data_IF_434541896892
#
_entry.id   IF_434541896892
#
_cell.length_a   1.000
_cell.length_b   1.000
_cell.length_c   1.000
_cell.angle_alpha   90.00
_cell.angle_beta   90.00
_cell.angle_gamma   90.00
#
_symmetry.space_group_name_H-M   'P 1'
#
loop_
_entity.id
_entity.type
_entity.pdbx_description
1 polymer ?
#
# COMPACT_ATOMS: atom_id res chain seq x y z
N UNK A 1 23.49 -41.09 -7.51
CA UNK A 1 22.86 -39.57 -8.46
C UNK A 1 21.41 -39.98 -8.89
N UNK A 2 20.95 -38.75 -7.54
CA UNK A 2 19.52 -38.61 -7.42
C UNK A 2 19.79 -37.39 -6.22
N UNK A 3 19.66 -36.57 -6.39
CA UNK A 3 19.35 -35.38 -5.42
C UNK A 3 19.85 -34.18 -6.17
N UNK A 4 18.88 -33.82 -7.50
CA UNK A 4 18.97 -32.39 -8.20
C UNK A 4 17.23 -32.37 -8.17
N UNK A 5 16.24 -32.15 -7.52
CA UNK A 5 15.07 -31.63 -7.73
C UNK A 5 14.70 -31.05 -6.39
N UNK A 6 15.53 -30.10 -5.28
CA UNK A 6 14.32 -29.13 -4.70
C UNK A 6 15.42 -27.94 -3.96
N UNK A 7 15.97 -27.48 -5.23
CA UNK A 7 16.90 -26.13 -4.85
C UNK A 7 16.25 -25.10 -5.52
N UNK A 8 15.35 -25.13 -6.11
CA UNK A 8 14.66 -23.89 -6.93
C UNK A 8 13.36 -22.43 -6.70
N UNK A 9 13.18 -23.05 -5.78
CA UNK A 9 11.58 -22.26 -5.34
C UNK A 9 12.15 -21.02 -4.32
N UNK A 10 13.14 -20.36 -3.99
CA UNK A 10 13.40 -19.54 -2.95
C UNK A 10 14.82 -18.45 -2.91
N UNK A 11 15.06 -18.10 -4.14
CA UNK A 11 15.94 -17.26 -4.46
C UNK A 11 15.23 -16.34 -5.80
N UNK A 12 14.57 -15.74 -5.40
CA UNK A 12 13.97 -14.64 -6.00
C UNK A 12 14.99 -14.25 -7.01
N UNK A 13 15.17 -14.13 -8.24
CA UNK A 13 15.58 -13.18 -9.18
C UNK A 13 14.93 -11.70 -8.66
N UNK A 14 16.02 -10.85 -8.52
CA UNK A 14 16.07 -9.44 -7.62
C UNK A 14 14.50 -8.88 -8.53
N UNK A 15 13.74 -9.07 -7.44
CA UNK A 15 12.43 -8.72 -7.25
C UNK A 15 12.23 -7.36 -7.37
N UNK A 16 12.15 -6.55 -8.89
CA UNK A 16 11.97 -5.68 -9.28
C UNK A 16 9.96 -6.23 -8.90
N UNK A 17 9.37 -5.43 -7.77
CA UNK A 17 8.04 -5.98 -8.08
C UNK A 17 7.18 -5.87 -9.55
N UNK A 18 6.59 -6.85 -9.76
CA UNK A 18 6.52 -6.98 -11.23
C UNK A 18 5.47 -5.83 -11.16
N UNK A 19 4.94 -4.71 -10.13
CA UNK A 19 4.49 -3.55 -10.22
C UNK A 19 5.01 -2.51 -11.07
N UNK A 20 6.57 -2.79 -10.39
CA UNK A 20 7.57 -1.60 -10.95
C UNK A 20 8.24 -1.97 -12.14
N UNK A 21 8.04 -3.18 -12.79
CA UNK A 21 8.80 -3.28 -14.33
C UNK A 21 7.68 -2.86 -15.11
N UNK A 22 6.31 -3.03 -15.09
CA UNK A 22 5.34 -2.73 -15.82
C UNK A 22 5.01 -0.71 -15.83
N UNK A 23 4.85 -0.32 -14.25
CA UNK A 23 4.96 1.38 -13.86
C UNK A 23 6.15 1.55 -14.69
N UNK A 24 7.48 1.33 -14.78
CA UNK A 24 8.38 2.00 -15.04
C UNK A 24 8.89 1.75 -16.64
N UNK A 25 8.44 0.62 -17.00
CA UNK A 25 8.14 -0.01 -18.42
C UNK A 25 7.09 1.00 -19.47
N UNK A 26 5.70 1.26 -19.07
CA UNK A 26 4.96 2.42 -19.43
C UNK A 26 5.26 3.52 -18.89
N UNK A 27 6.52 4.43 -18.25
CA UNK A 27 6.95 5.16 -18.17
C UNK A 27 8.01 5.63 -19.05
N UNK A 28 8.74 4.44 -19.36
CA UNK A 28 9.83 4.87 -20.18
C UNK A 28 9.11 4.96 -21.64
N UNK A 29 7.89 3.81 -22.09
CA UNK A 29 7.72 4.09 -23.36
C UNK A 29 6.92 5.42 -23.77
N UNK A 30 6.17 5.98 -22.53
CA UNK A 30 5.30 7.39 -22.63
C UNK A 30 6.20 8.51 -22.97
N UNK A 31 7.71 8.22 -21.81
CA UNK A 31 8.64 9.39 -22.47
C UNK A 31 8.99 8.95 -24.09
N UNK A 32 9.25 8.01 -24.76
CA UNK A 32 9.35 7.75 -26.14
C UNK A 32 7.95 8.66 -27.41
N UNK A 33 6.61 7.82 -26.36
CA UNK A 33 5.50 8.66 -27.55
C UNK A 33 5.41 10.12 -27.29
N UNK A 34 5.56 11.05 -25.95
CA UNK A 34 5.77 12.11 -26.15
C UNK A 34 6.44 13.26 -26.33
N UNK A 35 7.49 12.71 -27.06
CA UNK A 35 8.81 13.09 -27.96
C UNK A 35 8.22 12.65 -29.61
N UNK A 36 7.27 11.48 -29.85
CA UNK A 36 7.33 11.36 -31.00
C UNK A 36 5.59 11.95 -31.31
N UNK A 37 5.24 12.64 -30.37
CA UNK A 37 3.41 13.45 -30.80
C UNK A 37 3.84 14.65 -31.06
N UNK A 38 5.02 15.14 -31.42
CA UNK A 38 5.42 16.28 -32.46
C UNK A 38 4.88 15.89 -33.92
N UNK A 39 5.03 14.56 -34.29
CA UNK A 39 4.65 14.46 -36.17
C UNK A 39 3.70 13.57 -35.88
N UNK A 40 2.04 13.65 -36.55
CA UNK A 40 1.27 13.09 -37.51
C UNK A 40 -0.10 12.95 -36.98
N UNK A 41 -0.99 13.17 -37.24
CA UNK A 41 -2.18 12.91 -37.54
C UNK A 41 -3.12 12.79 -36.83
N UNK A 42 -4.32 12.86 -36.64
CA UNK A 42 -6.01 12.72 -36.85
C UNK A 42 -5.90 11.31 -35.54
N UNK A 43 -5.43 10.95 -34.47
CA UNK A 43 -5.37 10.02 -33.49
C UNK A 43 -6.13 10.84 -32.57
N UNK A 44 -7.24 10.06 -31.99
CA UNK A 44 -7.50 10.67 -30.72
C UNK A 44 -7.15 11.31 -29.55
N UNK A 45 -6.82 12.42 -28.95
CA UNK A 45 -6.03 13.01 -27.99
C UNK A 45 -6.08 12.30 -26.64
N UNK A 46 -4.79 11.77 -26.54
CA UNK A 46 -4.93 11.04 -24.99
C UNK A 46 -4.32 11.66 -23.53
N UNK A 47 -4.94 11.61 -22.74
CA UNK A 47 -4.74 12.56 -21.59
C UNK A 47 -4.59 11.93 -20.27
N UNK A 48 -3.17 12.02 -19.53
CA UNK A 48 -2.59 11.76 -18.84
C UNK A 48 -3.76 11.49 -17.44
N UNK A 49 -4.16 10.44 -17.15
CA UNK A 49 -4.50 10.21 -15.06
C UNK A 49 -2.67 9.96 -14.59
N UNK A 50 -2.98 10.28 -13.15
CA UNK A 50 -1.47 9.68 -12.53
C UNK A 50 -2.23 9.45 -11.28
N UNK A 51 -2.36 8.26 -10.34
CA UNK A 51 -2.38 8.03 -9.23
C UNK A 51 -1.37 8.24 -8.24
N UNK A 52 -1.24 8.66 -7.02
CA UNK A 52 -0.13 8.30 -6.03
C UNK A 52 -0.40 8.25 -4.75
N UNK A 53 0.05 7.81 -3.73
CA UNK A 53 -0.49 7.75 -2.31
C UNK A 53 1.14 8.72 -1.58
N UNK A 54 0.38 9.74 -1.10
CA UNK A 54 1.58 10.91 -0.13
C UNK A 54 1.65 10.41 0.69
N UNK A 55 0.73 9.45 1.86
CA UNK A 55 1.02 9.30 3.06
C UNK A 55 -0.08 8.51 3.51
N UNK A 56 0.08 8.66 5.42
CA UNK A 56 -1.10 7.46 5.60
C UNK A 56 -2.54 8.23 5.54
N UNK A 57 -2.45 9.53 5.75
CA UNK A 57 -3.27 10.57 5.94
C UNK A 57 -3.51 11.71 5.18
N UNK A 58 -4.38 12.14 4.60
CA UNK A 58 -4.67 13.65 3.74
C UNK A 58 -5.87 14.38 5.12
N UNK A 59 -5.52 15.33 5.44
CA UNK A 59 -6.21 16.41 5.79
C UNK A 59 -7.06 17.25 4.08
N UNK A 60 -7.55 16.31 4.47
CA UNK A 60 -9.28 17.19 3.18
C UNK A 60 -9.61 18.45 3.81
N UNK A 61 -9.85 18.68 5.19
CA UNK A 61 -10.10 19.85 5.36
C UNK A 61 -9.95 21.30 5.47
N UNK A 62 -8.28 21.01 5.80
CA UNK A 62 -7.15 21.86 5.55
C UNK A 62 -7.21 22.29 4.08
N UNK A 63 -7.25 21.25 3.14
CA UNK A 63 -6.88 21.08 1.78
C UNK A 63 -7.76 21.83 1.29
N UNK A 64 -9.05 21.32 1.21
CA UNK A 64 -10.54 22.17 0.96
C UNK A 64 -10.48 23.42 0.67
N UNK A 65 -10.28 23.97 2.12
CA UNK A 65 -10.24 25.53 2.54
C UNK A 65 -8.92 26.34 1.87
N UNK A 66 -8.02 25.38 1.47
CA UNK A 66 -6.33 26.54 0.99
C UNK A 66 -6.91 26.35 -0.64
N UNK A 67 -7.08 24.95 -1.33
CA UNK A 67 -7.31 25.00 -2.01
C UNK A 67 -8.49 26.49 -2.80
N UNK A 68 -9.91 26.73 -2.02
CA UNK A 68 -10.80 27.14 -2.31
C UNK A 68 -9.98 29.37 -2.34
N UNK A 69 -9.12 29.19 -1.71
CA UNK A 69 -8.67 30.52 -1.28
C UNK A 69 -7.68 30.64 -2.24
N UNK A 70 -6.71 30.06 -3.02
CA UNK A 70 -6.44 29.83 -3.91
C UNK A 70 -7.00 30.30 -5.30
N UNK A 71 -8.30 29.94 -5.43
CA UNK A 71 -8.66 30.05 -6.74
C UNK A 71 -8.46 29.58 -8.07
N UNK A 72 -7.73 29.03 -8.12
CA UNK A 72 -7.28 28.17 -9.51
C UNK A 72 -7.98 27.34 -9.48
N UNK A 73 -8.86 26.26 -8.25
CA UNK A 73 -9.47 25.36 -8.45
C UNK A 73 -10.74 25.38 -7.98
N UNK A 74 -11.85 24.75 -8.13
CA UNK A 74 -13.25 24.68 -7.31
C UNK A 74 -13.60 23.51 -7.07
N UNK A 75 -14.25 23.30 -6.01
CA UNK A 75 -14.57 22.06 -5.21
C UNK A 75 -15.62 21.20 -5.60
N UNK A 76 -15.87 20.11 -6.36
CA UNK A 76 -17.12 19.63 -6.78
C UNK A 76 -17.72 19.02 -6.05
N UNK A 77 -19.44 19.29 -5.85
CA UNK A 77 -20.11 18.62 -4.67
C UNK A 77 -20.31 17.43 -5.07
N UNK A 78 -19.49 16.45 -4.14
CA UNK A 78 -19.62 15.30 -4.08
C UNK A 78 -21.70 14.80 -3.03
N UNK A 79 -21.83 13.32 -3.53
CA UNK A 79 -22.70 12.82 -2.69
C UNK A 79 -22.39 12.58 -1.01
N UNK A 80 -23.38 13.16 0.22
CA UNK A 80 -22.81 13.26 1.41
C UNK A 80 -22.52 12.13 2.13
N UNK A 81 -22.33 11.10 1.57
CA UNK A 81 -21.99 9.41 2.15
C UNK A 81 -20.49 9.67 1.94
N UNK A 82 -19.95 10.92 0.99
CA UNK A 82 -18.50 10.92 0.73
C UNK A 82 -17.89 11.68 1.61
N UNK A 83 -18.84 12.23 2.18
CA UNK A 83 -18.59 13.75 3.19
C UNK A 83 -17.29 13.54 4.07
N UNK A 84 -15.70 13.89 3.83
CA UNK A 84 -14.49 13.49 4.94
C UNK A 84 -14.02 12.58 4.45
N UNK A 85 -14.39 11.09 3.16
CA UNK A 85 -13.42 10.15 2.88
C UNK A 85 -13.06 10.84 1.73
N UNK A 86 -13.83 11.28 0.70
CA UNK A 86 -13.03 12.46 -0.35
C UNK A 86 -13.45 13.71 -0.75
N UNK A 87 -12.07 14.22 -1.31
CA UNK A 87 -12.56 15.28 -2.14
C UNK A 87 -12.39 15.95 -3.72
N UNK A 88 -13.20 16.21 -4.41
CA UNK A 88 -13.06 16.56 -5.91
C UNK A 88 -12.87 17.94 -5.90
N UNK A 89 -11.46 18.16 -7.11
CA UNK A 89 -11.56 19.80 -7.31
C UNK A 89 -11.29 19.90 -9.01
N UNK A 90 -12.00 20.85 -9.71
CA UNK A 90 -11.83 20.84 -10.82
C UNK A 90 -11.05 21.84 -11.28
N UNK A 91 -9.92 22.45 -12.43
CA UNK A 91 -9.40 23.51 -12.73
C UNK A 91 -10.90 24.82 -13.21
N UNK A 92 -11.05 25.93 -12.92
CA UNK A 92 -11.85 26.93 -13.20
C UNK A 92 -11.61 26.67 -14.85
N UNK A 93 -12.52 27.70 -14.67
CA UNK A 93 -12.31 27.82 -16.44
C UNK A 93 -11.43 29.62 -16.82
N UNK A 94 -10.57 29.63 -17.72
CA UNK A 94 -10.10 29.16 -18.87
C UNK A 94 -9.24 27.99 -18.91
N UNK A 95 -8.76 27.72 -17.67
CA UNK A 95 -7.95 27.07 -17.80
C UNK A 95 -8.04 25.33 -18.06
N UNK A 96 -7.96 25.04 -19.29
CA UNK A 96 -8.47 23.93 -20.04
C UNK A 96 -6.95 23.66 -21.15
N UNK A 97 -6.34 22.42 -20.91
CA UNK A 97 -5.73 21.97 -21.77
C UNK A 97 -5.55 20.60 -22.67
N UNK A 98 -5.71 21.00 -24.00
CA UNK A 98 -5.94 19.86 -25.14
C UNK A 98 -7.49 19.69 -24.92
N UNK A 99 -8.20 20.64 -24.60
CA UNK A 99 -9.79 21.19 -24.62
C UNK A 99 -10.30 20.28 -23.14
N UNK A 100 -9.56 19.74 -22.33
CA UNK A 100 -10.03 18.90 -21.29
C UNK A 100 -10.42 19.60 -19.66
N UNK A 101 -10.62 19.51 -18.66
CA UNK A 101 -10.36 20.21 -17.51
C UNK A 101 -9.55 19.69 -16.51
N UNK A 102 -8.76 20.20 -15.30
CA UNK A 102 -7.86 19.04 -14.85
C UNK A 102 -8.55 19.22 -13.67
N UNK A 103 -8.70 17.66 -12.99
CA UNK A 103 -9.36 17.24 -12.36
C UNK A 103 -8.48 16.96 -11.20
N UNK A 104 -8.55 16.68 -10.33
CA UNK A 104 -7.91 16.04 -9.11
C UNK A 104 -9.27 15.40 -7.98
N UNK A 105 -8.91 14.32 -7.93
CA UNK A 105 -9.53 13.23 -7.01
C UNK A 105 -8.67 12.84 -5.67
N UNK A 106 -9.05 13.36 -4.03
CA UNK A 106 -8.16 13.62 -2.97
C UNK A 106 -8.93 12.70 -1.66
N UNK A 107 -8.28 11.48 -1.55
CA UNK A 107 -8.78 10.45 -0.38
C UNK A 107 -8.43 10.57 0.84
N UNK A 108 -9.20 10.73 1.95
CA UNK A 108 -8.70 10.93 3.12
C UNK A 108 -7.41 9.77 3.79
N UNK A 109 -7.45 9.00 2.98
CA UNK A 109 -6.60 7.74 2.93
C UNK A 109 -5.25 8.04 2.31
N UNK A 110 -5.02 9.20 1.89
CA UNK A 110 -3.35 9.64 1.75
C UNK A 110 -3.60 9.26 -0.13
N UNK A 111 -4.47 9.07 -0.47
CA UNK A 111 -4.17 9.01 -2.23
C UNK A 111 -4.54 9.82 -2.75
N UNK A 112 -4.20 10.37 -3.93
CA UNK A 112 -4.31 11.41 -4.60
C UNK A 112 -4.24 11.20 -6.12
N UNK A 113 -5.40 11.30 -7.05
CA UNK A 113 -5.62 11.10 -8.23
C UNK A 113 -5.51 12.39 -9.53
N UNK A 114 -4.97 12.41 -10.17
CA UNK A 114 -5.17 14.08 -11.45
C UNK A 114 -5.15 13.42 -12.56
N UNK A 115 -6.07 13.74 -13.11
CA UNK A 115 -6.63 13.76 -14.33
C UNK A 115 -6.18 14.85 -15.02
N UNK A 116 -5.68 14.60 -16.57
CA UNK A 116 -5.35 15.49 -17.79
C UNK A 116 -4.01 16.66 -16.91
N UNK A 117 -3.51 16.14 -16.02
CA UNK A 117 -1.98 17.28 -15.27
C UNK A 117 -0.88 16.32 -16.02
N UNK A 118 0.50 17.32 -16.28
CA UNK A 118 1.38 17.12 -16.65
C UNK A 118 1.89 16.66 -15.59
N UNK A 119 3.54 15.80 -16.20
CA UNK A 119 4.48 15.24 -15.01
C UNK A 119 4.91 16.22 -13.58
N UNK A 120 5.10 17.41 -14.26
CA UNK A 120 5.71 18.79 -13.72
C UNK A 120 4.48 19.33 -12.81
N UNK A 121 3.66 19.44 -13.17
CA UNK A 121 2.18 19.55 -12.40
C UNK A 121 1.84 18.73 -11.49
N UNK A 122 1.72 17.49 -11.66
CA UNK A 122 2.14 15.85 -10.97
C UNK A 122 3.08 16.02 -9.50
N UNK A 123 4.35 16.39 -9.89
CA UNK A 123 5.41 16.75 -9.55
C UNK A 123 5.15 17.82 -8.22
N UNK A 124 4.58 19.19 -8.55
CA UNK A 124 4.44 20.10 -8.14
C UNK A 124 3.44 20.16 -6.85
N UNK A 125 1.81 18.95 -7.47
CA UNK A 125 0.66 18.53 -6.69
C UNK A 125 1.58 17.99 -5.13
N UNK A 126 2.41 17.13 -5.51
CA UNK A 126 3.11 16.15 -4.82
C UNK A 126 3.89 17.01 -3.78
N UNK A 127 4.42 18.14 -3.94
CA UNK A 127 4.91 19.62 -2.96
C UNK A 127 3.98 19.69 -2.05
N UNK A 128 2.76 20.05 -2.94
CA UNK A 128 1.89 20.84 -2.14
C UNK A 128 0.89 20.37 -0.81
N UNK A 129 0.78 18.87 -1.55
CA UNK A 129 -0.57 18.34 -1.04
C UNK A 129 0.26 17.23 0.18
N UNK A 130 1.62 17.10 0.27
CA UNK A 130 2.48 16.58 1.00
C UNK A 130 2.58 17.58 2.52
N UNK A 131 2.37 18.58 2.59
CA UNK A 131 2.04 19.77 3.79
C UNK A 131 0.83 19.48 4.58
N UNK A 132 -0.17 18.67 3.65
CA UNK A 132 -1.54 18.15 4.36
C UNK A 132 -1.44 16.64 4.84
N UNK A 133 -0.42 16.13 4.86
CA UNK A 133 -0.09 14.80 4.97
C UNK A 133 0.57 14.19 6.50
N UNK A 134 -0.17 13.14 7.40
CA UNK A 134 0.50 12.77 7.79
C UNK A 134 0.86 11.53 7.90
N UNK A 135 2.24 11.31 8.29
CA UNK A 135 3.19 10.37 8.07
C UNK A 135 4.00 10.37 6.42
N UNK A 136 4.24 11.54 5.91
CA UNK A 136 4.41 11.57 4.43
C UNK A 136 5.62 10.79 4.50
N UNK A 137 5.10 9.84 2.99
CA UNK A 137 6.02 9.18 2.22
C UNK A 137 7.32 9.64 1.50
N UNK A 138 8.48 9.40 1.56
CA UNK A 138 9.46 9.57 0.47
C UNK A 138 9.01 9.78 -0.67
N UNK A 139 9.63 11.04 -1.11
CA UNK A 139 9.30 11.49 -2.41
C UNK A 139 9.71 10.12 -3.66
N UNK A 140 10.30 9.47 -3.31
CA UNK A 140 11.22 8.17 -4.24
C UNK A 140 10.24 7.15 -4.12
N UNK A 141 9.55 6.96 -2.81
CA UNK A 141 8.78 5.72 -2.59
C UNK A 141 7.00 6.09 -3.52
N UNK A 142 7.12 7.18 -3.41
CA UNK A 142 5.65 7.77 -4.07
C UNK A 142 5.92 7.80 -5.52
N UNK A 143 6.64 8.38 -6.15
CA UNK A 143 7.15 8.11 -7.35
C UNK A 143 7.61 6.58 -7.95
N UNK A 144 8.24 5.78 -7.18
CA UNK A 144 8.27 4.43 -7.19
C UNK A 144 6.54 3.43 -7.53
N UNK A 145 5.93 4.22 -6.68
CA UNK A 145 4.54 2.98 -6.30
C UNK A 145 3.38 3.74 -7.03
N UNK A 146 3.63 5.04 -7.88
CA UNK A 146 2.55 5.36 -8.32
C UNK A 146 2.40 4.89 -10.16
N UNK A 147 1.23 5.01 -10.30
CA UNK A 147 0.23 4.48 -11.05
C UNK A 147 -0.16 5.56 -12.25
N UNK A 148 0.04 4.93 -13.61
CA UNK A 148 -0.59 5.86 -14.41
C UNK A 148 -1.55 5.07 -15.23
N UNK A 149 -2.35 5.96 -15.94
CA UNK A 149 -3.15 6.02 -17.17
C UNK A 149 -3.38 7.11 -17.66
N UNK A 150 -4.20 6.46 -19.12
CA UNK A 150 -4.53 7.74 -20.13
C UNK A 150 -5.89 7.24 -20.58
N UNK A 151 -6.51 8.75 -20.40
CA UNK A 151 -8.00 8.52 -21.05
C UNK A 151 -8.23 9.15 -22.25
N UNK A 152 -9.27 8.91 -23.33
CA UNK A 152 -9.70 10.00 -24.16
C UNK A 152 -11.37 10.70 -23.89
N UNK A 153 -11.29 11.72 -24.15
CA UNK A 153 -12.41 12.06 -24.03
C UNK A 153 -13.32 11.90 -25.41
N UNK A 154 -14.36 11.16 -25.56
CA UNK A 154 -15.13 10.75 -26.98
C UNK A 154 -16.42 11.46 -26.40
N UNK A 155 -16.73 12.38 -27.53
CA UNK A 155 -18.32 13.00 -27.84
C UNK A 155 -19.68 12.31 -28.40
N UNK A 156 -19.37 11.23 -27.31
CA UNK A 156 -20.09 9.91 -27.51
C UNK A 156 -21.02 9.83 -26.27
N UNK A 157 -22.16 9.23 -26.10
CA UNK A 157 -23.47 9.22 -25.48
C UNK A 157 -23.28 7.68 -24.81
N UNK A 158 -22.39 6.95 -25.17
CA UNK A 158 -21.92 5.69 -24.96
C UNK A 158 -21.65 5.54 -23.44
N UNK A 159 -21.45 3.95 -23.04
CA UNK A 159 -21.05 3.65 -21.80
C UNK A 159 -19.47 3.71 -21.42
N UNK A 160 -18.80 4.27 -20.00
CA UNK A 160 -17.59 4.21 -19.81
C UNK A 160 -16.50 3.11 -20.26
N UNK A 161 -16.07 2.88 -21.44
CA UNK A 161 -14.86 1.44 -21.11
C UNK A 161 -13.63 1.92 -21.00
N UNK A 162 -13.06 0.61 -20.22
CA UNK A 162 -12.04 0.61 -19.61
C UNK A 162 -11.25 -0.23 -20.16
N UNK A 163 -10.04 -0.20 -20.61
CA UNK A 163 -9.04 -1.09 -21.46
C UNK A 163 -8.06 -1.12 -20.37
N UNK A 164 -6.71 -2.00 -20.96
CA UNK A 164 -5.58 -2.32 -19.84
C UNK A 164 -4.63 -1.08 -19.65
N UNK A 165 -4.48 -0.33 -20.57
CA UNK A 165 -4.00 1.43 -20.54
C UNK A 165 -4.39 2.28 -20.91
N UNK A 166 -5.66 2.45 -21.24
CA UNK A 166 -6.47 3.43 -21.53
C UNK A 166 -8.52 3.40 -21.08
N UNK A 167 -9.03 4.56 -20.78
CA UNK A 167 -10.12 4.78 -20.51
C UNK A 167 -10.82 5.60 -21.89
N UNK A 168 -11.63 4.87 -21.94
CA UNK A 168 -12.93 6.12 -22.85
C UNK A 168 -13.89 6.18 -22.13
N UNK A 169 -14.02 7.84 -22.10
CA UNK A 169 -15.29 8.76 -21.54
C UNK A 169 -15.76 9.49 -21.98
N UNK A 170 -17.25 8.77 -21.66
CA UNK A 170 -18.28 9.61 -22.86
C UNK A 170 -18.41 11.07 -22.30
N UNK A 171 -17.63 12.43 -22.77
CA UNK A 171 -18.44 13.41 -22.32
C UNK A 171 -19.61 14.27 -22.50
N UNK A 172 -19.96 13.25 -23.82
CA UNK A 172 -21.70 14.04 -24.22
C UNK A 172 -22.57 13.64 -23.53
N UNK A 173 -22.43 12.72 -21.65
CA UNK A 173 -23.74 12.41 -21.14
C UNK A 173 -23.86 13.41 -20.36
N UNK A 174 -24.60 13.19 -18.94
CA UNK A 174 -24.66 14.54 -18.03
C UNK A 174 -23.60 14.58 -17.09
N UNK A 175 -23.67 15.77 -16.77
CA UNK A 175 -22.26 15.92 -16.45
C UNK A 175 -22.23 15.64 -14.64
N UNK A 176 -23.16 15.27 -13.70
CA UNK A 176 -23.11 14.78 -12.57
C UNK A 176 -22.85 13.19 -12.58
N UNK A 177 -23.07 12.58 -13.63
CA UNK A 177 -22.95 11.27 -14.05
C UNK A 177 -21.47 10.89 -14.22
N UNK A 178 -20.95 11.99 -15.36
CA UNK A 178 -19.59 11.76 -15.50
C UNK A 178 -18.82 12.22 -14.28
N UNK A 179 -18.82 13.22 -13.43
CA UNK A 179 -18.11 13.37 -11.77
C UNK A 179 -18.06 12.17 -11.24
N UNK A 180 -19.27 11.06 -10.85
CA UNK A 180 -19.23 9.96 -10.17
C UNK A 180 -18.40 8.70 -11.20
N UNK A 181 -18.47 8.68 -12.16
CA UNK A 181 -17.75 7.41 -12.97
C UNK A 181 -16.28 8.24 -13.01
N UNK A 182 -16.10 9.44 -13.11
CA UNK A 182 -14.57 9.79 -13.05
C UNK A 182 -13.74 8.97 -11.76
N UNK A 183 -14.82 9.94 -10.55
CA UNK A 183 -15.13 9.16 -8.72
C UNK A 183 -14.53 7.54 -8.75
N UNK A 184 -15.26 6.90 -9.75
CA UNK A 184 -15.19 5.28 -9.16
C UNK A 184 -13.76 4.95 -10.18
N UNK A 185 -13.60 5.60 -11.21
CA UNK A 185 -12.62 5.18 -12.12
C UNK A 185 -11.31 5.12 -10.49
N UNK A 186 -11.32 7.11 -10.41
CA UNK A 186 -10.05 7.22 -9.27
C UNK A 186 -10.22 6.34 -8.21
N UNK A 187 -11.04 5.91 -7.78
CA UNK A 187 -11.23 5.56 -6.24
C UNK A 187 -10.62 3.99 -6.78
N UNK A 188 -10.73 3.32 -8.09
CA UNK A 188 -10.12 2.04 -8.59
C UNK A 188 -9.00 2.33 -8.16
N UNK A 189 -8.08 3.55 -8.96
CA UNK A 189 -6.96 3.74 -8.94
C UNK A 189 -6.19 3.69 -7.61
N UNK A 190 -6.81 4.81 -6.84
CA UNK A 190 -6.40 4.99 -5.49
C UNK A 190 -5.82 3.52 -4.55
N UNK A 191 -7.00 2.98 -4.87
CA UNK A 191 -6.91 1.59 -3.92
C UNK A 191 -5.73 0.58 -4.77
N UNK A 192 -5.79 0.89 -6.03
CA UNK A 192 -4.08 0.03 -6.59
C UNK A 192 -2.94 0.82 -6.50
N UNK A 193 -3.16 1.70 -6.31
CA UNK A 193 -1.57 2.56 -6.14
C UNK A 193 -0.87 2.67 -4.53
N UNK A 194 -2.47 2.35 -3.55
CA UNK A 194 -2.21 1.86 -2.12
C UNK A 194 -1.87 0.72 -2.13
N UNK A 195 -2.26 0.17 -2.59
CA UNK A 195 -1.94 -1.55 -2.65
C UNK A 195 -0.40 -1.46 -2.95
N UNK A 196 0.66 -0.97 -3.85
CA UNK A 196 1.37 -0.67 -4.01
C UNK A 196 2.19 -0.81 -2.78
N UNK A 197 1.71 0.82 -1.97
CA UNK A 197 2.80 1.23 -1.51
C UNK A 197 2.75 0.12 -0.16
N UNK A 198 1.22 -1.10 0.36
CA UNK A 198 1.37 -1.69 1.05
C UNK A 198 2.48 -2.81 0.64
N UNK A 199 2.37 -3.38 -0.40
CA UNK A 199 3.56 -4.47 -0.74
C UNK A 199 4.65 -3.58 -0.61
N UNK A 200 5.50 -2.64 -0.98
CA UNK A 200 6.79 -2.03 -1.01
C UNK A 200 7.12 -1.80 0.84
N UNK A 201 6.00 -1.82 1.56
CA UNK A 201 5.96 -1.92 2.76
C UNK A 201 6.31 -3.15 3.45
N UNK A 202 5.47 -4.17 3.01
CA UNK A 202 5.62 -5.52 3.70
C UNK A 202 6.93 -5.95 2.83
N UNK A 203 7.02 -5.46 1.60
CA UNK A 203 8.88 -6.46 1.28
C UNK A 203 10.36 -5.40 1.97
N UNK A 204 9.88 -4.46 2.80
CA UNK A 204 10.63 -3.90 3.62
C UNK A 204 10.64 -4.76 5.03
N UNK A 205 9.82 -5.18 5.65
CA UNK A 205 9.91 -5.53 6.92
C UNK A 205 9.86 -7.22 6.64
N UNK A 206 9.75 -6.98 5.65
CA UNK A 206 10.68 -9.80 4.89
C UNK A 206 11.97 -9.20 4.66
N UNK A 207 12.26 -8.22 4.25
CA UNK A 207 13.94 -8.19 4.79
C UNK A 207 14.55 -7.98 5.66
N UNK A 208 13.92 -7.54 6.56
CA UNK A 208 14.36 -6.95 8.20
C UNK A 208 14.26 -8.63 8.98
N UNK A 209 12.96 -9.46 8.46
CA UNK A 209 13.07 -10.73 8.73
C UNK A 209 13.96 -11.89 8.10
N UNK A 210 14.39 -11.28 7.01
CA UNK A 210 15.95 -12.63 6.22
C UNK A 210 16.92 -13.03 7.22
N UNK A 211 17.35 -12.21 7.76
CA UNK A 211 18.80 -12.55 8.70
C UNK A 211 17.90 -13.61 9.95
N UNK A 212 17.00 -13.72 10.31
CA UNK A 212 16.54 -14.51 11.52
C UNK A 212 16.04 -15.98 10.59
N UNK A 213 15.57 -15.65 9.63
CA UNK A 213 15.59 -16.90 8.68
C UNK A 213 16.85 -18.03 8.16
N UNK A 214 17.90 -17.17 8.11
CA UNK A 214 18.61 -17.60 7.99
C UNK A 214 19.10 -18.11 8.83
N UNK A 215 19.63 -17.56 9.89
CA UNK A 215 19.87 -17.71 11.19
C UNK A 215 19.39 -19.37 11.65
N UNK A 216 17.59 -19.43 11.70
CA UNK A 216 16.81 -20.58 12.37
C UNK A 216 17.21 -21.86 10.90
N UNK A 217 17.67 -21.37 9.73
CA UNK A 217 18.27 -22.38 8.81
C UNK A 217 19.51 -22.95 9.17
N UNK A 218 20.30 -22.87 9.54
CA UNK A 218 21.28 -22.76 10.37
C UNK A 218 21.51 -24.12 11.71
N UNK A 219 20.02 -23.36 12.08
CA UNK A 219 19.77 -24.56 13.57
C UNK A 219 20.67 -23.26 14.57
N UNK A 220 20.69 -21.43 14.34
CA UNK A 220 21.69 -21.71 15.07
C UNK A 220 20.37 -20.69 16.19
N UNK A 221 20.71 -20.29 17.61
CA UNK A 221 20.07 -19.58 18.41
C UNK A 221 19.83 -18.18 17.76
N UNK A 222 18.17 -17.94 17.67
CA UNK A 222 18.42 -16.39 17.05
C UNK A 222 18.61 -15.79 18.13
N UNK A 223 19.52 -14.73 17.99
CA UNK A 223 19.98 -13.65 18.84
C UNK A 223 18.92 -12.31 18.62
N UNK A 224 17.69 -12.65 18.17
CA UNK A 224 16.59 -11.54 17.95
C UNK A 224 16.32 -10.96 19.23
N UNK A 225 16.32 -9.44 19.73
CA UNK A 225 15.96 -8.76 20.56
C UNK A 225 14.14 -8.83 20.66
N UNK A 226 13.52 -9.76 21.69
CA UNK A 226 12.00 -9.70 22.27
C UNK A 226 11.41 -8.63 21.42
N UNK A 227 12.02 -7.81 21.84
CA UNK A 227 11.34 -5.98 21.62
C UNK A 227 11.09 -6.21 20.51
N UNK A 228 12.16 -5.64 19.43
CA UNK A 228 11.90 -5.87 18.08
C UNK A 228 11.27 -6.55 17.02
N UNK A 229 11.18 -7.87 17.75
CA UNK A 229 9.79 -9.00 16.98
C UNK A 229 8.98 -8.20 17.55
N UNK A 230 8.24 -8.55 18.32
CA UNK A 230 6.96 -7.78 18.98
C UNK A 230 6.64 -6.40 18.28
N UNK A 231 7.97 -5.11 18.06
CA UNK A 231 7.56 -3.97 17.56
C UNK A 231 7.60 -4.68 16.02
N UNK A 232 8.27 -5.67 14.69
CA UNK A 232 8.03 -6.19 14.24
C UNK A 232 6.44 -6.66 13.39
N UNK A 233 6.13 -7.43 15.01
CA UNK A 233 4.73 -8.00 14.68
C UNK A 233 3.31 -6.91 14.75
N UNK A 234 3.58 -5.77 15.50
CA UNK A 234 3.10 -4.61 15.19
C UNK A 234 2.55 -4.20 14.29
N UNK A 235 3.97 -3.51 13.66
CA UNK A 235 3.64 -3.01 11.94
C UNK A 235 3.28 -3.74 10.88
N UNK A 236 3.54 -5.07 11.28
CA UNK A 236 2.69 -6.40 10.37
C UNK A 236 1.84 -6.18 10.95
N UNK A 237 0.56 -6.44 11.86
CA UNK A 237 -0.69 -5.91 12.05
C UNK A 237 -1.36 -4.78 11.77
N UNK A 238 -0.47 -3.79 11.46
CA UNK A 238 -0.80 -2.50 11.26
C UNK A 238 -1.10 -2.71 9.65
N UNK A 239 0.33 -2.88 8.75
CA UNK A 239 -0.23 -3.59 7.15
C UNK A 239 -1.09 -4.35 7.05
N UNK A 240 -1.63 -5.25 7.77
CA UNK A 240 -2.87 -6.27 7.62
C UNK A 240 -4.02 -5.52 7.87
N UNK A 241 -4.43 -4.38 8.98
CA UNK A 241 -5.68 -3.66 9.14
C UNK A 241 -5.69 -3.11 7.89
N UNK A 242 -4.44 -2.23 7.58
CA UNK A 242 -4.81 -1.25 6.05
C UNK A 242 -5.38 -2.16 4.57
N UNK A 243 -4.51 -3.44 4.94
CA UNK A 243 -4.79 -4.38 3.33
C UNK A 243 -5.86 -4.62 3.72
N UNK A 244 -6.53 -5.05 4.28
CA UNK A 244 -8.31 -5.46 4.58
C UNK A 244 -9.21 -4.56 3.98
N UNK A 245 -9.23 -3.38 3.54
CA UNK A 245 -9.94 -2.46 3.17
C UNK A 245 -10.15 -1.99 1.70
N UNK A 246 -8.85 -2.91 1.12
CA UNK A 246 -8.50 -3.04 -0.47
C UNK A 246 -9.29 -4.44 -0.69
N UNK A 247 -9.75 -5.19 -0.44
CA UNK A 247 -9.96 -6.74 -0.50
C UNK A 247 -11.85 -6.83 -0.90
N UNK A 248 -12.79 -5.84 -0.51
CA UNK A 248 -13.85 -5.06 -1.11
C UNK A 248 -14.12 -3.65 -1.91
N UNK A 249 -15.38 -3.61 -2.63
CA UNK A 249 -15.69 -2.52 -3.02
C UNK A 249 -16.02 -1.53 -1.60
N UNK A 250 -16.11 -0.32 -1.35
CA UNK A 250 -16.63 0.57 -0.99
C UNK A 250 -18.07 0.52 -0.77
N UNK A 251 -18.71 0.86 0.74
CA UNK A 251 -20.14 0.62 0.45
C UNK A 251 -21.26 1.42 -0.39
N UNK A 252 -20.54 2.99 -0.20
CA UNK A 252 -20.64 3.54 -1.37
C UNK A 252 -21.23 3.11 -2.65
N UNK A 253 -21.02 1.75 -3.15
CA UNK A 253 -21.28 1.18 -4.58
C UNK A 253 -22.75 0.42 -4.18
N UNK A 254 -22.58 -0.13 -2.90
CA UNK A 254 -23.84 -1.26 -3.02
C UNK A 254 -25.08 -0.77 -3.68
N UNK A 255 -25.88 0.28 -3.44
CA UNK A 255 -26.50 1.15 -3.99
C UNK A 255 -27.21 1.49 -5.38
N UNK A 256 -25.79 1.53 -6.17
CA UNK A 256 -25.10 1.92 -7.18
C UNK A 256 -24.63 0.91 -8.68
N UNK A 257 -25.74 -0.30 -8.50
CA UNK A 257 -24.58 -0.94 -9.49
C UNK A 257 -24.12 -0.43 -10.75
N UNK A 258 -24.18 0.54 -11.08
CA UNK A 258 -23.68 1.13 -12.50
C UNK A 258 -22.56 1.25 -12.23
N UNK A 259 -22.19 2.12 -10.65
CA UNK A 259 -20.47 2.41 -10.40
C UNK A 259 -20.18 1.33 -10.15
N UNK A 260 -20.21 0.42 -9.33
CA UNK A 260 -20.15 -0.83 -9.01
C UNK A 260 -19.88 -2.16 -10.05
N UNK A 261 -20.52 -1.75 -10.61
CA UNK A 261 -19.79 -2.31 -12.28
C UNK A 261 -18.86 -1.98 -12.93
N UNK A 262 -18.64 -0.46 -12.81
CA UNK A 262 -17.43 0.30 -13.45
C UNK A 262 -16.16 0.20 -12.19
N UNK A 263 -16.27 0.56 -11.27
CA UNK A 263 -15.36 0.28 -10.76
C UNK A 263 -14.81 -1.26 -9.79
N UNK A 264 -15.54 -2.39 -10.31
CA UNK A 264 -15.24 -3.69 -10.79
C UNK A 264 -14.30 -3.85 -12.02
N UNK A 265 -14.85 -3.30 -13.19
CA UNK A 265 -14.29 -3.55 -14.22
C UNK A 265 -12.35 -2.56 -13.83
N UNK A 266 -12.68 -1.57 -13.88
CA UNK A 266 -10.85 -0.77 -13.43
C UNK A 266 -10.48 -1.95 -12.77
N UNK A 267 -10.76 -2.28 -11.54
CA UNK A 267 -10.46 -3.22 -10.53
C UNK A 267 -9.81 -4.51 -10.91
N UNK A 268 -10.29 -4.85 -11.77
CA UNK A 268 -9.98 -5.87 -12.38
C UNK A 268 -8.88 -5.92 -13.51
N UNK A 269 -8.78 -4.76 -14.42
CA UNK A 269 -7.76 -4.19 -14.95
C UNK A 269 -6.35 -3.91 -14.52
N UNK A 270 -6.77 -3.43 -12.95
CA UNK A 270 -5.81 -3.22 -12.43
C UNK A 270 -5.34 -4.65 -11.22
N UNK A 271 -5.91 -5.92 -11.48
CA UNK A 271 -5.91 -6.81 -10.84
C UNK A 271 -5.54 -6.70 -9.26
N UNK A 272 -6.18 -5.85 -8.87
CA UNK A 272 -6.47 -5.75 -7.39
C UNK A 272 -7.04 -6.44 -6.00
N UNK A 273 -8.03 -7.39 -6.47
CA UNK A 273 -8.67 -8.59 -5.83
C UNK A 273 -7.34 -9.67 -6.12
N UNK A 274 -6.50 -9.94 -6.78
CA UNK A 274 -5.92 -10.55 -7.04
C UNK A 274 -4.40 -10.52 -5.77
N UNK A 275 -3.77 -9.50 -6.46
CA UNK A 275 -3.06 -8.74 -5.11
C UNK A 275 -2.91 -8.57 -4.07
N UNK A 276 -4.28 -8.35 -3.98
CA UNK A 276 -4.65 -7.95 -2.17
C UNK A 276 -4.63 -9.41 -1.40
N UNK A 277 -4.92 -10.76 -2.29
CA UNK A 277 -4.58 -12.04 -1.68
C UNK A 277 -3.49 -12.27 -1.34
N UNK A 278 -2.91 -12.34 -2.55
CA UNK A 278 -1.38 -12.35 -2.56
C UNK A 278 -0.23 -11.77 -0.87
N UNK A 279 -0.77 -10.18 -0.96
CA UNK A 279 -0.13 -9.47 -0.30
C UNK A 279 -0.69 -10.25 1.27
N UNK A 280 -1.95 -10.39 1.20
CA UNK A 280 -2.18 -11.33 2.31
C UNK A 280 -1.66 -12.68 2.78
N UNK A 281 -1.77 -13.43 1.71
CA UNK A 281 -1.10 -14.32 1.88
C UNK A 281 0.55 -14.29 3.16
N UNK A 282 1.25 -13.01 2.00
CA UNK A 282 2.56 -13.25 2.31
C UNK A 282 3.07 -12.38 3.63
N UNK A 283 2.06 -11.58 4.16
CA UNK A 283 1.63 -10.84 5.32
C UNK A 283 1.38 -12.12 6.46
N UNK A 284 0.55 -12.71 6.08
CA UNK A 284 0.36 -14.35 6.94
C UNK A 284 1.72 -14.80 7.10
N UNK A 285 2.30 -15.49 6.40
CA UNK A 285 4.08 -15.62 6.40
C UNK A 285 4.55 -15.30 6.89
N UNK A 286 4.85 -14.09 7.36
CA UNK A 286 5.46 -12.62 7.70
C UNK A 286 5.33 -13.05 9.57
N UNK A 287 3.55 -13.29 9.76
CA UNK A 287 3.18 -12.89 11.03
C UNK A 287 3.82 -14.36 11.87
N UNK A 288 3.09 -15.56 11.48
CA UNK A 288 3.66 -16.93 11.45
C UNK A 288 5.36 -17.10 11.61
N UNK A 289 6.30 -16.76 11.00
CA UNK A 289 7.45 -16.27 11.66
C UNK A 289 8.05 -16.35 12.49
N UNK A 290 6.56 -14.28 12.83
CA UNK A 290 7.21 -13.58 13.72
C UNK A 290 6.63 -14.46 15.58
N UNK A 291 5.68 -14.99 15.25
CA UNK A 291 4.95 -16.14 16.70
C UNK A 291 6.16 -16.96 16.67
N UNK A 292 6.67 -17.76 15.32
CA UNK A 292 7.98 -19.34 15.75
C UNK A 292 9.12 -18.44 16.46
N UNK A 293 9.44 -17.24 16.08
CA UNK A 293 10.44 -16.45 16.42
C UNK A 293 10.58 -16.30 17.95
N UNK A 294 9.25 -15.69 18.43
CA UNK A 294 8.65 -15.24 19.76
C UNK A 294 8.33 -16.60 20.87
N UNK A 295 8.39 -18.13 19.78
CA UNK A 295 7.93 -18.93 21.00
C UNK A 295 9.41 -19.62 21.00
N UNK A 296 10.56 -19.93 20.12
CA UNK A 296 11.71 -20.27 20.32
C UNK A 296 12.31 -19.39 21.67
N UNK A 297 12.07 -17.80 21.79
CA UNK A 297 12.91 -17.01 23.30
C UNK A 297 11.99 -17.32 24.22
N UNK A 298 10.67 -18.34 24.31
CA UNK A 298 9.73 -18.50 25.69
C UNK A 298 10.55 -19.86 25.86
N UNK A 299 11.17 -20.88 24.82
CA UNK A 299 11.59 -21.84 25.34
C UNK A 299 13.18 -21.82 26.11
N UNK A 300 13.62 -20.94 25.77
CA UNK A 300 15.38 -20.54 26.43
C UNK A 300 14.83 -19.47 27.87
N UNK A 301 13.91 -18.86 28.33
CA UNK A 301 13.31 -18.19 29.66
C UNK A 301 13.07 -19.12 30.21
N UNK A 302 12.40 -20.56 30.01
CA UNK A 302 11.97 -21.49 30.54
C UNK A 302 12.85 -22.28 31.67
N UNK A 303 14.06 -22.35 30.83
CA UNK A 303 15.31 -22.95 31.76
C UNK A 303 16.04 -21.67 32.98
N UNK A 304 15.45 -20.62 32.75
CA UNK A 304 15.87 -19.58 34.27
C UNK A 304 15.03 -20.29 35.17
N UNK A 305 13.57 -20.37 35.21
CA UNK A 305 12.63 -21.05 35.99
C UNK A 305 13.65 -21.82 36.71
N UNK A 306 13.49 -23.00 35.77
CA UNK A 306 14.10 -24.34 36.14
C UNK A 306 15.10 -24.36 36.77
N UNK A 307 16.66 -23.56 36.55
CA UNK A 307 17.34 -23.34 37.09
C UNK A 307 17.58 -22.95 38.86
N UNK A 308 16.39 -21.75 38.90
CA UNK A 308 16.07 -21.30 40.17
C UNK A 308 15.74 -22.35 40.59
N UNK A 309 14.99 -23.02 40.34
CA UNK A 309 14.28 -24.43 41.78
C UNK A 309 15.34 -25.43 41.47
N UNK A 310 16.17 -25.45 41.07
CA UNK A 310 17.21 -26.73 40.70
C UNK A 310 18.16 -25.77 42.06
N UNK A 311 18.00 -24.75 42.22
CA UNK A 311 18.89 -23.87 43.18
C UNK A 311 18.75 -23.80 44.28
N UNK A 312 16.95 -23.42 44.30
CA UNK A 312 16.48 -23.64 45.67
C UNK A 312 16.15 -25.10 46.26
N UNK A 313 16.56 -26.31 45.94
CA UNK A 313 16.49 -27.23 46.22
C UNK A 313 17.76 -27.56 46.38
N UNK A 314 18.91 -27.45 45.91
CA UNK A 314 20.21 -27.46 46.37
C UNK A 314 20.69 -26.80 47.56
N UNK A 315 20.24 -25.75 48.00
CA UNK A 315 20.29 -24.96 49.04
C UNK A 315 19.85 -25.51 50.09
N UNK A 316 18.47 -26.35 50.26
CA UNK A 316 17.86 -26.75 51.26
C UNK A 316 18.90 -28.19 51.53
N UNK A 317 19.10 -28.80 50.74
CA UNK A 317 19.67 -30.17 50.95
C UNK A 317 20.90 -29.67 51.55
N UNK A 318 21.75 -28.30 51.10
CA UNK A 318 22.98 -28.22 52.04
C UNK A 318 22.62 -27.95 53.57
N UNK A 319 21.37 -27.03 53.90
CA UNK A 319 21.31 -26.74 55.23
C UNK A 319 20.50 -27.99 55.60
N UNK A 320 19.91 -28.87 55.30
CA UNK A 320 19.66 -30.35 55.96
C UNK A 320 21.29 -30.83 56.22
N UNK A 321 21.87 -31.17 55.49
CA UNK A 321 23.15 -31.75 56.00
C UNK A 321 24.14 -31.33 56.73
N UNK A 322 24.57 -29.58 56.48
CA UNK A 322 24.94 -28.79 57.68
C UNK A 322 24.25 -28.86 59.22
N UNK A 323 22.98 -29.19 59.23
CA UNK A 323 21.57 -29.39 60.41
C UNK A 323 22.04 -30.77 61.17
N UNK A 324 22.56 -31.57 60.01
CA UNK A 324 22.69 -33.27 60.64
C UNK A 324 23.89 -33.11 60.79
N UNK A 325 24.90 -32.98 60.18
CA UNK A 325 26.47 -32.88 60.47
C UNK A 325 26.92 -32.15 61.81
N UNK A 326 26.13 -30.81 62.60
CA UNK A 326 26.33 -30.50 63.63
C UNK A 326 25.51 -31.30 64.81
N UNK A 327 24.06 -31.95 64.86
CA UNK A 327 23.54 -33.10 65.19
C UNK A 327 24.56 -33.94 65.76
N UNK A 328 25.17 -34.80 64.60
CA UNK A 328 26.40 -35.83 65.12
C UNK A 328 27.22 -35.32 65.68
N UNK A 329 28.22 -34.53 65.60
CA UNK A 329 29.13 -33.32 66.08
C UNK A 329 28.84 -33.14 68.04
N UNK A 330 27.30 -33.12 68.34
CA UNK A 330 26.92 -33.02 69.37
C UNK A 330 26.85 -34.29 69.67
N UNK A 331 26.53 -35.52 69.12
CA UNK A 331 26.41 -36.64 69.78
C UNK A 331 27.84 -37.26 70.04
N UNK A 332 29.07 -36.94 69.46
CA UNK A 332 30.66 -37.37 69.66
C UNK A 332 30.98 -36.54 71.21
#
# INVERSE_FOLDING_TARGET
SSVRLCGRLLIGTRGRGLCTVQAQQRRQHRKQQHFDDSAASARAVEHPIEAMVLGERLDLRSLARDLTQHGLYQLVPLPAELAGTALMATSREPYTVGGQKRDAVLFDNGAVVLWNMSDKEAQQAVKLFSAYTTEPHSQRDILEQSESMAFVAEDSVGATRVSEDLIQLPVGRDPDSLVLEKFALSDALATSTRLGHLEAQLDRLARDLEPWIASLKEGQNVRAPGDLILSRTGQLYRLRFAASVCDSPPDFYWEREDLEALYGRMSNVLTVARRARLLNTRLQFCLDLCDLLRNQKHELEGHRLEWIIIFLIFTEIIFAIVHLSLELRRSE
#
